data_IF_084601759345
#
_entry.id   IF_084601759345
#
_cell.length_a   1.000
_cell.length_b   1.000
_cell.length_c   1.000
_cell.angle_alpha   90.00
_cell.angle_beta   90.00
_cell.angle_gamma   90.00
#
_symmetry.space_group_name_H-M   'P 1'
#
loop_
_entity.id
_entity.type
_entity.pdbx_description
1 polymer ?
#
# COMPACT_ATOMS: atom_id res chain seq x y z
N UNK A 1 27.74 -11.80 35.98
CA UNK A 1 27.03 -12.15 34.51
C UNK A 1 25.32 -11.81 35.03
N UNK A 2 24.93 -11.09 36.16
CA UNK A 2 23.53 -10.67 36.34
C UNK A 2 23.74 -9.66 35.87
N UNK A 3 24.46 -8.55 36.45
CA UNK A 3 24.29 -7.14 36.52
C UNK A 3 24.23 -6.73 35.08
N UNK A 4 23.99 -7.28 33.80
CA UNK A 4 24.04 -6.67 32.22
C UNK A 4 23.02 -7.01 32.23
N UNK A 5 22.47 -8.13 32.18
CA UNK A 5 21.25 -8.84 31.78
C UNK A 5 19.88 -8.55 32.16
N UNK A 6 19.93 -7.93 33.37
CA UNK A 6 18.58 -7.35 34.03
C UNK A 6 17.84 -6.18 33.30
N UNK A 7 19.31 -4.66 33.24
CA UNK A 7 19.13 -3.51 32.17
C UNK A 7 18.88 -4.22 31.19
N UNK A 8 19.31 -4.92 30.38
CA UNK A 8 19.06 -5.48 28.92
C UNK A 8 17.43 -5.86 28.55
N UNK A 9 17.28 -6.73 29.51
CA UNK A 9 15.90 -7.49 29.74
C UNK A 9 14.98 -6.13 29.79
N UNK A 10 15.35 -5.37 31.23
CA UNK A 10 14.20 -4.13 30.94
C UNK A 10 13.89 -3.32 29.77
N UNK A 11 14.98 -3.06 29.12
CA UNK A 11 14.97 -2.38 27.87
C UNK A 11 14.14 -2.87 26.81
N UNK A 12 14.51 -4.19 26.57
CA UNK A 12 14.13 -5.03 25.47
C UNK A 12 12.70 -5.30 26.12
N UNK A 13 12.66 -5.36 27.42
CA UNK A 13 10.96 -5.26 27.89
C UNK A 13 9.87 -4.28 27.53
N UNK A 14 10.58 -2.85 27.63
CA UNK A 14 10.13 -1.88 27.59
C UNK A 14 10.01 -1.30 26.30
N UNK A 15 11.26 -1.40 25.50
CA UNK A 15 11.08 -1.69 23.51
C UNK A 15 10.24 -2.38 22.85
N UNK A 16 10.27 -3.65 23.54
CA UNK A 16 9.16 -4.61 22.76
C UNK A 16 7.63 -3.62 23.47
N UNK A 17 7.12 -3.34 24.67
CA UNK A 17 5.78 -3.21 24.52
C UNK A 17 5.99 -1.60 24.03
N UNK A 18 6.85 -0.23 23.92
CA UNK A 18 6.76 0.55 23.21
C UNK A 18 6.87 0.44 21.33
N UNK A 19 7.25 -0.44 21.05
CA UNK A 19 7.56 -0.79 19.49
C UNK A 19 5.76 -1.30 19.21
N UNK A 20 5.21 -2.16 20.16
CA UNK A 20 4.28 -3.22 19.39
C UNK A 20 2.91 -2.26 19.80
N UNK A 21 2.90 -0.80 20.96
CA UNK A 21 1.85 0.11 20.66
C UNK A 21 2.06 1.06 19.56
N UNK A 22 3.22 1.43 19.33
CA UNK A 22 3.23 2.22 18.01
C UNK A 22 3.07 1.59 17.10
N UNK A 23 3.63 0.28 16.46
CA UNK A 23 3.10 -0.46 15.31
C UNK A 23 1.71 -1.12 14.97
N UNK A 24 1.36 -1.55 16.29
CA UNK A 24 -0.55 -1.44 16.76
C UNK A 24 -1.51 0.14 15.65
N UNK A 25 -0.78 1.21 16.12
CA UNK A 25 -1.10 1.83 16.15
C UNK A 25 -0.91 2.69 14.65
N UNK A 26 0.59 2.76 14.00
CA UNK A 26 0.39 2.45 12.59
C UNK A 26 -0.27 1.54 11.68
N UNK A 27 -0.39 0.17 11.87
CA UNK A 27 -1.38 -0.61 11.36
C UNK A 27 -2.94 -0.11 11.57
N UNK A 28 -3.47 0.63 12.49
CA UNK A 28 -4.69 1.12 12.40
C UNK A 28 -5.14 2.16 11.59
N UNK A 29 -3.81 2.80 11.35
CA UNK A 29 -4.23 4.04 10.71
C UNK A 29 -3.85 3.65 8.64
N UNK A 30 -3.49 3.00 8.69
CA UNK A 30 -2.95 2.14 7.53
C UNK A 30 -4.31 1.69 6.81
N UNK A 31 -5.22 0.91 7.65
CA UNK A 31 -6.93 1.06 7.19
C UNK A 31 -7.75 2.08 6.57
N UNK A 32 -7.20 3.08 7.88
CA UNK A 32 -8.40 4.23 7.07
C UNK A 32 -7.82 5.09 5.61
N UNK A 33 -6.14 5.10 5.36
CA UNK A 33 -5.64 5.25 4.02
C UNK A 33 -5.81 4.59 3.21
N UNK A 34 -5.98 3.53 2.94
CA UNK A 34 -6.82 2.56 2.40
C UNK A 34 -8.29 2.51 2.05
N UNK A 35 -8.76 2.61 2.74
CA UNK A 35 -10.21 3.37 2.51
C UNK A 35 -10.69 4.28 1.33
N UNK A 36 -9.84 5.22 1.99
CA UNK A 36 -9.83 6.76 1.39
C UNK A 36 -9.06 6.50 -0.53
N UNK A 37 -8.09 5.71 -0.60
CA UNK A 37 -7.62 5.66 -1.65
C UNK A 37 -8.54 4.90 -2.97
N UNK A 38 -9.42 3.95 -2.31
CA UNK A 38 -10.41 3.00 -2.95
C UNK A 38 -11.37 3.83 -3.18
N UNK A 39 -12.01 4.73 -2.49
CA UNK A 39 -13.04 5.50 -2.47
C UNK A 39 -12.74 6.79 -4.11
N UNK A 40 -11.56 7.04 -3.53
CA UNK A 40 -10.58 7.94 -4.62
C UNK A 40 -10.76 7.43 -5.86
N UNK A 41 -10.27 5.90 -5.97
CA UNK A 41 -10.08 5.41 -7.33
C UNK A 41 -11.54 5.31 -8.35
N UNK A 42 -12.68 4.68 -7.10
CA UNK A 42 -14.04 4.56 -7.77
C UNK A 42 -14.52 6.09 -8.70
N UNK A 43 -14.54 7.03 -7.87
CA UNK A 43 -14.56 8.48 -8.48
C UNK A 43 -13.95 8.38 -9.15
N UNK A 44 -12.77 8.40 -9.63
CA UNK A 44 -12.47 8.49 -11.34
C UNK A 44 -12.62 7.17 -11.86
N UNK A 45 -12.81 6.37 -11.63
CA UNK A 45 -13.33 4.91 -12.89
C UNK A 45 -14.80 5.93 -13.37
N UNK A 46 -15.92 6.45 -12.24
CA UNK A 46 -17.05 7.28 -12.88
C UNK A 46 -16.89 8.72 -13.45
N UNK A 47 -16.26 9.05 -13.36
CA UNK A 47 -15.81 10.30 -13.68
C UNK A 47 -15.62 9.61 -15.37
N UNK A 48 -14.17 9.31 -15.39
CA UNK A 48 -13.60 8.89 -16.87
C UNK A 48 -14.50 8.25 -17.39
N UNK A 49 -15.38 6.91 -17.28
CA UNK A 49 -16.42 6.29 -17.86
C UNK A 49 -17.64 7.21 -18.46
N UNK A 50 -18.24 8.11 -17.39
CA UNK A 50 -18.93 8.87 -17.55
C UNK A 50 -18.64 10.58 -18.74
N UNK A 51 -17.35 10.38 -18.70
CA UNK A 51 -16.81 11.11 -19.96
C UNK A 51 -16.47 12.37 -19.35
N UNK A 52 -16.68 12.68 -18.06
CA UNK A 52 -16.32 14.01 -17.58
C UNK A 52 -15.01 14.37 -17.44
N UNK A 53 -13.88 12.89 -17.00
CA UNK A 53 -13.10 13.58 -17.15
C UNK A 53 -12.48 12.57 -18.20
N UNK A 54 -11.23 13.05 -19.24
CA UNK A 54 -10.21 12.49 -19.67
C UNK A 54 -9.01 11.97 -18.63
N UNK A 55 -8.79 10.29 -18.57
CA UNK A 55 -7.79 10.06 -17.92
C UNK A 55 -7.16 9.06 -18.79
N UNK A 56 -5.52 9.54 -18.63
CA UNK A 56 -4.50 9.74 -19.60
C UNK A 56 -3.80 8.58 -18.53
N UNK A 57 -4.15 7.26 -19.04
CA UNK A 57 -3.43 6.00 -18.12
C UNK A 57 -1.87 5.66 -18.69
N UNK A 58 -1.63 6.15 -19.81
CA UNK A 58 -0.09 6.12 -19.55
C UNK A 58 0.69 7.13 -18.98
N UNK A 59 0.63 8.40 -18.63
CA UNK A 59 0.86 9.16 -17.94
C UNK A 59 0.51 8.80 -16.05
N UNK A 60 -0.68 8.54 -16.21
CA UNK A 60 -0.94 7.45 -14.98
C UNK A 60 0.16 6.74 -14.46
N UNK A 61 0.10 5.51 -15.71
CA UNK A 61 1.60 4.36 -15.58
C UNK A 61 2.66 5.37 -14.77
N UNK A 62 3.14 6.18 -15.62
CA UNK A 62 4.86 7.42 -16.12
C UNK A 62 4.78 7.72 -14.02
N UNK A 63 3.92 8.29 -13.74
CA UNK A 63 3.63 8.68 -12.32
C UNK A 63 3.60 7.89 -11.67
N UNK A 64 2.99 6.23 -11.47
CA UNK A 64 2.95 5.25 -10.20
C UNK A 64 4.75 4.82 -10.14
N UNK A 65 5.07 4.33 -11.69
CA UNK A 65 6.39 3.81 -11.61
C UNK A 65 7.75 4.55 -11.54
N UNK A 66 7.05 6.24 -11.33
CA UNK A 66 8.46 7.65 -10.58
C UNK A 66 8.26 7.25 -9.24
N UNK A 67 7.00 7.20 -8.53
CA UNK A 67 6.68 6.71 -7.53
C UNK A 67 7.47 5.72 -6.51
N UNK A 68 6.98 4.28 -7.03
CA UNK A 68 7.92 3.14 -6.83
C UNK A 68 9.06 2.98 -7.09
N UNK A 69 9.76 3.63 -8.45
CA UNK A 69 11.33 3.22 -9.02
C UNK A 69 12.41 3.81 -7.92
N UNK A 70 11.84 4.27 -6.37
CA UNK A 70 12.49 4.42 -5.56
C UNK A 70 12.84 2.83 -4.60
N UNK A 71 11.91 2.00 -4.78
CA UNK A 71 11.87 0.60 -4.09
C UNK A 71 12.39 -0.35 -5.27
N UNK A 72 13.76 -0.32 -5.33
CA UNK A 72 14.10 -1.49 -6.67
C UNK A 72 13.41 -2.94 -6.18
N UNK A 73 13.14 -3.58 -7.22
CA UNK A 73 12.44 -4.83 -7.21
C UNK A 73 11.32 -5.23 -8.20
N UNK A 74 10.08 -4.36 -7.67
CA UNK A 74 8.69 -4.72 -7.99
C UNK A 74 8.47 -4.66 -9.66
N UNK A 75 9.66 -3.53 -10.22
CA UNK A 75 8.84 -3.34 -11.43
C UNK A 75 9.23 -4.15 -12.38
N UNK A 76 9.89 -4.79 -12.70
CA UNK A 76 9.96 -6.04 -13.64
C UNK A 76 8.57 -7.25 -13.80
N UNK A 77 7.90 -6.95 -12.95
CA UNK A 77 6.77 -8.26 -12.65
C UNK A 77 5.05 -7.55 -13.08
N UNK A 78 5.52 -5.65 -13.17
CA UNK A 78 4.43 -5.03 -13.02
C UNK A 78 4.14 -4.41 -14.40
N UNK A 79 5.38 -4.31 -15.55
CA UNK A 79 5.96 -3.89 -16.82
C UNK A 79 4.44 -4.38 -17.70
N UNK A 80 4.46 -5.99 -17.91
CA UNK A 80 3.20 -6.55 -18.46
C UNK A 80 1.93 -6.45 -18.17
N UNK A 81 1.64 -5.99 -16.78
CA UNK A 81 0.14 -5.73 -16.42
C UNK A 81 -0.05 -4.94 -16.67
N UNK A 82 0.43 -3.64 -16.38
CA UNK A 82 -0.08 -2.08 -16.39
C UNK A 82 -0.24 -2.03 -18.27
N UNK A 83 0.50 -2.45 -19.03
CA UNK A 83 0.72 -2.30 -20.72
C UNK A 83 -0.95 -2.71 -21.31
N UNK A 84 -2.04 -4.10 -20.30
CA UNK A 84 -2.43 -4.60 -21.45
C UNK A 84 -3.74 -4.49 -20.71
N UNK A 85 -4.74 -3.35 -20.29
CA UNK A 85 -6.18 -3.29 -19.58
C UNK A 85 -6.77 -2.12 -19.66
N UNK A 86 -7.89 -2.18 -20.45
CA UNK A 86 -8.93 -1.52 -20.08
C UNK A 86 -9.94 -1.54 -18.80
N UNK A 87 -9.15 -1.34 -17.52
CA UNK A 87 -9.45 -1.45 -16.48
C UNK A 87 -9.07 -3.02 -15.50
N UNK A 88 -7.36 -2.93 -15.31
CA UNK A 88 -6.74 -4.16 -15.63
C UNK A 88 -6.28 -5.45 -14.88
N UNK A 89 -6.64 -6.53 -14.77
CA UNK A 89 -7.80 -6.76 -15.27
C UNK A 89 -9.22 -6.81 -14.05
N UNK A 90 -9.92 -6.53 -13.55
CA UNK A 90 -10.81 -6.09 -12.24
C UNK A 90 -10.06 -5.88 -11.64
N UNK A 91 -9.32 -5.03 -11.24
CA UNK A 91 -8.29 -4.62 -10.07
C UNK A 91 -7.74 -6.36 -9.25
N UNK A 92 -8.18 -7.21 -9.79
CA UNK A 92 -8.56 -9.05 -10.10
C UNK A 92 -7.98 -9.94 -9.18
N UNK A 93 -7.45 -10.51 -8.73
CA UNK A 93 -6.32 -9.87 -8.29
C UNK A 93 -6.84 -8.53 -6.91
N UNK A 94 -8.49 -8.25 -6.94
CA UNK A 94 -9.70 -7.68 -6.20
C UNK A 94 -8.69 -6.95 -5.05
N UNK A 95 -7.74 -5.89 -4.59
CA UNK A 95 -6.98 -6.72 -4.02
C UNK A 95 -6.90 -7.85 -3.31
N UNK A 96 -8.21 -8.59 -3.16
CA UNK A 96 -8.48 -10.44 -3.99
C UNK A 96 -7.81 -11.18 -2.98
N UNK A 97 -6.25 -10.87 -2.18
CA UNK A 97 -6.12 -11.13 -0.95
C UNK A 97 -6.76 -9.41 -0.29
N UNK A 98 -7.31 -9.16 -0.64
CA UNK A 98 -7.95 -7.87 0.39
C UNK A 98 -7.57 -7.77 1.60
N UNK A 99 -6.07 -7.34 1.81
CA UNK A 99 -5.46 -8.67 2.39
C UNK A 99 -5.50 -9.33 2.99
N UNK A 100 -6.36 -10.36 2.61
CA UNK A 100 -7.64 -11.44 3.02
C UNK A 100 -7.45 -11.22 4.41
N UNK A 101 -8.37 -9.97 4.70
CA UNK A 101 -8.98 -9.68 5.84
C UNK A 101 -7.98 -9.37 7.35
N UNK A 102 -7.07 -9.13 7.21
CA UNK A 102 -5.29 -8.79 7.87
C UNK A 102 -6.18 -7.52 8.68
#
# INVERSE_FOLDING_TARGET
>A
MSEIVLPIVYQLGAGGILGFVVGYAIKKMMKIVAVIIGIFALILIYLGHTGIINVNYDKLTEAIEGFYGSAGGATQWLTPLVANLPFAGVFLVGAAIGFKAG
#
